data_IF_247196067028
#
_entry.id   IF_247196067028
#
_cell.length_a   1.000
_cell.length_b   1.000
_cell.length_c   1.000
_cell.angle_alpha   90.00
_cell.angle_beta   90.00
_cell.angle_gamma   90.00
#
_symmetry.space_group_name_H-M   'P 1'
#
loop_
_entity.id
_entity.type
_entity.pdbx_description
1 polymer ?
#
# COMPACT_ATOMS: atom_id res chain seq x y z
N UNK A 1 34.04 7.08 -24.13
CA UNK A 1 33.27 6.19 -23.81
C UNK A 1 32.41 6.48 -22.18
N UNK A 2 30.89 6.88 -22.41
CA UNK A 2 30.25 6.42 -21.68
C UNK A 2 30.03 7.52 -20.60
N UNK A 3 29.73 8.74 -20.70
CA UNK A 3 28.96 9.01 -19.31
C UNK A 3 27.52 8.66 -18.69
N UNK A 4 27.61 8.05 -17.60
CA UNK A 4 27.10 7.51 -16.83
C UNK A 4 25.82 8.90 -16.42
N UNK A 5 24.91 9.60 -17.14
CA UNK A 5 24.30 10.95 -16.41
C UNK A 5 23.66 10.00 -15.04
N UNK A 6 24.22 10.44 -14.15
CA UNK A 6 23.47 10.93 -12.65
C UNK A 6 21.86 11.29 -12.79
N UNK A 7 20.81 10.43 -13.12
CA UNK A 7 19.88 10.82 -13.19
C UNK A 7 19.08 11.37 -11.85
N UNK A 8 18.64 12.77 -11.24
CA UNK A 8 18.38 12.99 -10.21
C UNK A 8 17.42 13.10 -9.61
N UNK A 9 17.14 12.00 -9.14
CA UNK A 9 16.06 11.19 -7.92
C UNK A 9 14.82 12.70 -7.71
N UNK A 10 13.74 12.44 -8.02
CA UNK A 10 12.89 13.65 -8.30
C UNK A 10 12.78 13.53 -7.15
N UNK A 11 12.52 14.67 -6.41
CA UNK A 11 12.03 14.62 -4.43
C UNK A 11 10.68 14.75 -4.31
N UNK A 12 10.38 14.05 -3.41
CA UNK A 12 8.76 13.89 -3.05
C UNK A 12 7.82 15.35 -2.96
N UNK A 13 6.80 15.30 -3.42
CA UNK A 13 5.67 16.62 -3.19
C UNK A 13 5.72 16.56 -2.16
N UNK A 14 6.42 17.48 -1.25
CA UNK A 14 5.88 17.97 0.28
C UNK A 14 5.79 16.98 1.30
N UNK A 15 5.56 17.47 2.40
CA UNK A 15 5.51 16.82 3.52
C UNK A 15 4.65 16.04 3.91
N UNK A 16 4.72 14.47 4.56
CA UNK A 16 3.82 13.13 4.02
C UNK A 16 2.81 13.19 4.73
N UNK A 17 1.69 13.04 4.09
CA UNK A 17 0.11 13.22 4.05
C UNK A 17 -0.28 12.49 5.06
N UNK A 18 -1.51 12.19 5.76
CA UNK A 18 -2.69 11.03 6.01
C UNK A 18 -3.10 10.69 5.07
N UNK A 19 -2.92 9.91 4.41
CA UNK A 19 -4.08 9.31 3.39
C UNK A 19 -6.00 8.43 3.82
N UNK A 20 -5.73 9.27 5.35
CA UNK A 20 -6.67 8.31 6.06
C UNK A 20 -7.36 6.85 5.69
N UNK A 21 -5.80 5.98 6.17
CA UNK A 21 -6.00 4.65 6.17
C UNK A 21 -7.46 4.12 6.42
N UNK A 22 -8.13 3.13 6.28
CA UNK A 22 -9.44 2.49 6.59
C UNK A 22 -9.00 1.30 7.78
N UNK A 23 -9.98 1.47 8.63
CA UNK A 23 -9.79 0.15 10.11
C UNK A 23 -11.13 -0.35 10.03
N UNK A 24 -10.78 -1.64 9.95
CA UNK A 24 -11.83 -2.30 10.44
C UNK A 24 -12.59 -2.29 11.45
N UNK A 25 -13.21 -3.11 12.20
CA UNK A 25 -14.16 -2.83 13.49
C UNK A 25 -13.48 -2.94 14.33
N UNK A 26 -13.29 -1.86 15.56
CA UNK A 26 -12.79 -1.33 16.54
C UNK A 26 -11.20 -0.88 15.97
N UNK A 27 -11.30 -0.49 15.29
CA UNK A 27 -10.09 0.36 14.85
C UNK A 27 -8.85 -0.64 14.72
N UNK A 28 -9.29 -2.18 14.46
CA UNK A 28 -8.21 -2.77 14.34
C UNK A 28 -8.37 -3.18 12.66
N UNK A 29 -6.36 -3.31 11.96
CA UNK A 29 -6.48 -3.68 10.74
C UNK A 29 -7.20 -5.08 10.20
N UNK A 30 -8.25 -5.21 8.91
CA UNK A 30 -8.85 -6.44 8.62
C UNK A 30 -8.00 -7.43 8.19
N UNK A 31 -8.19 -8.28 9.07
CA UNK A 31 -7.31 -9.46 8.24
C UNK A 31 -7.22 -9.55 6.71
N UNK A 32 -6.56 -9.73 5.99
CA UNK A 32 -6.57 -9.93 4.43
C UNK A 32 -7.74 -10.76 4.07
N UNK A 33 -7.16 -12.23 4.21
CA UNK A 33 -7.84 -13.47 4.13
C UNK A 33 -9.61 -13.42 4.36
N UNK A 34 -9.44 -12.88 6.13
CA UNK A 34 -10.89 -12.60 6.55
C UNK A 34 -12.16 -11.86 5.86
N UNK A 35 -11.32 -10.94 5.01
CA UNK A 35 -12.18 -9.75 4.73
C UNK A 35 -12.90 -9.96 3.33
N UNK A 36 -14.27 -9.95 3.25
CA UNK A 36 -14.87 -9.67 2.08
C UNK A 36 -15.04 -8.52 1.40
N UNK A 37 -14.62 -8.50 0.33
CA UNK A 37 -13.93 -7.00 -0.36
C UNK A 37 -15.60 -6.22 -0.61
N UNK A 38 -16.53 -7.73 -0.91
CA UNK A 38 -18.17 -6.86 -1.20
C UNK A 38 -19.04 -6.64 -0.46
N UNK A 39 -18.92 -7.07 0.83
CA UNK A 39 -19.44 -6.91 1.73
C UNK A 39 -18.76 -5.82 2.69
N UNK A 40 -16.88 -5.35 2.39
CA UNK A 40 -16.82 -4.14 3.03
C UNK A 40 -17.16 -2.70 1.97
N UNK A 41 -17.67 -3.34 1.12
CA UNK A 41 -18.18 -2.01 -0.18
C UNK A 41 -16.99 -1.70 -1.01
N UNK A 42 -16.08 -2.59 -1.38
CA UNK A 42 -14.95 -2.24 -2.06
C UNK A 42 -15.15 -2.08 -2.84
N UNK A 43 -16.33 -2.79 -3.69
CA UNK A 43 -17.01 -3.01 -5.46
C UNK A 43 -17.09 -2.12 -6.02
N UNK A 44 -16.26 -1.71 -7.33
CA UNK A 44 -15.93 -0.46 -7.91
C UNK A 44 -15.34 0.53 -7.63
N UNK A 45 -14.34 0.52 -6.08
CA UNK A 45 -14.06 1.42 -5.36
C UNK A 45 -12.54 1.37 -5.73
N UNK A 46 -11.92 2.96 -6.20
CA UNK A 46 -10.73 2.89 -6.74
C UNK A 46 -9.58 3.46 -5.61
N UNK A 47 -8.33 2.79 -5.11
CA UNK A 47 -7.35 3.54 -4.16
C UNK A 47 -5.73 2.87 -4.18
N UNK A 48 -5.31 3.49 -3.58
CA UNK A 48 -4.17 2.26 -2.79
C UNK A 48 -4.40 1.44 -2.01
N UNK A 49 -3.43 0.62 -1.45
CA UNK A 49 -3.21 -0.72 -0.52
C UNK A 49 -1.91 -0.80 -0.10
N UNK A 50 -2.29 -1.06 1.34
CA UNK A 50 -0.83 -2.32 1.68
C UNK A 50 -1.09 -3.47 2.41
N UNK A 51 -0.55 -4.09 2.10
CA UNK A 51 -0.59 -5.72 2.84
C UNK A 51 0.69 -6.09 3.56
N UNK A 52 0.30 -6.39 4.65
CA UNK A 52 1.89 -6.66 5.86
C UNK A 52 1.49 -7.78 6.50
N UNK A 53 2.38 -8.76 6.98
CA UNK A 53 2.09 -9.37 8.09
C UNK A 53 2.55 -9.25 9.42
N UNK A 54 2.43 -9.81 10.73
CA UNK A 54 2.71 -9.63 12.17
C UNK A 54 3.11 -10.69 12.75
N UNK A 55 3.49 -11.55 11.66
CA UNK A 55 4.34 -12.82 12.11
C UNK A 55 5.83 -13.12 12.43
N UNK A 56 6.32 -14.09 12.31
CA UNK A 56 7.94 -13.93 12.53
C UNK A 56 8.38 -13.23 11.69
N UNK A 57 9.25 -11.95 12.16
CA UNK A 57 10.22 -10.79 11.45
C UNK A 57 8.99 -10.15 10.90
N UNK A 58 7.98 -9.19 11.41
CA UNK A 58 6.79 -8.57 10.54
C UNK A 58 7.25 -7.25 9.58
N UNK A 59 6.59 -7.43 8.75
CA UNK A 59 7.08 -6.37 7.39
C UNK A 59 6.04 -6.54 6.08
N UNK A 60 6.30 -5.38 5.59
CA UNK A 60 5.34 -5.22 4.46
C UNK A 60 5.37 -6.15 3.26
N UNK A 61 4.18 -6.65 3.21
CA UNK A 61 3.90 -8.05 1.96
C UNK A 61 4.19 -7.50 0.31
N UNK A 62 2.79 -6.16 0.39
CA UNK A 62 2.82 -5.78 -0.44
C UNK A 62 1.80 -4.72 -0.44
N UNK A 63 2.42 -3.78 -1.76
CA UNK A 63 1.86 -2.29 -2.29
C UNK A 63 1.78 -1.95 -3.12
N UNK A 64 0.12 -2.11 -3.47
CA UNK A 64 -0.64 -1.09 -4.96
C UNK A 64 -1.79 -0.52 -4.87
N UNK A 65 -1.76 0.02 -6.13
CA UNK A 65 -3.35 0.68 -6.27
C UNK A 65 -4.16 -0.12 -7.21
N UNK A 66 -5.62 0.41 -7.16
CA UNK A 66 -6.50 -0.26 -8.17
C UNK A 66 -7.99 0.25 -8.61
N UNK A 67 -8.07 0.24 -9.25
CA UNK A 67 -9.42 1.01 -10.02
C UNK A 67 -10.67 0.12 -9.15
N UNK A 68 -10.55 -1.64 -9.09
CA UNK A 68 -11.67 -1.77 -8.36
C UNK A 68 -10.94 -2.79 -7.15
N UNK A 69 -10.98 -2.07 -5.89
CA UNK A 69 -10.18 -2.97 -4.69
C UNK A 69 -10.73 -4.32 -4.46
N UNK A 70 -12.14 -4.51 -4.81
CA UNK A 70 -12.66 -6.23 -4.61
C UNK A 70 -12.17 -6.71 -5.32
N UNK A 71 -11.96 -6.81 -6.72
CA UNK A 71 -11.23 -7.59 -7.95
C UNK A 71 -9.97 -7.83 -7.42
N UNK A 72 -9.21 -6.83 -7.05
CA UNK A 72 -7.97 -6.83 -7.03
C UNK A 72 -7.79 -7.91 -5.56
N UNK A 73 -8.74 -7.51 -4.16
CA UNK A 73 -8.21 -8.82 -3.55
C UNK A 73 -8.92 -9.80 -3.50
N UNK A 74 -9.90 -10.32 -4.14
CA UNK A 74 -10.09 -10.98 -5.07
C UNK A 74 -8.51 -11.99 -5.69
N UNK A 75 -8.03 -11.46 -6.65
CA UNK A 75 -7.13 -11.95 -7.42
C UNK A 75 -5.74 -11.83 -6.25
N UNK A 76 -5.36 -11.16 -5.74
CA UNK A 76 -4.29 -11.24 -4.61
C UNK A 76 -4.73 -12.27 -3.76
N UNK A 77 -5.61 -12.86 -2.93
CA UNK A 77 -5.95 -13.63 -2.23
C UNK A 77 -5.86 -15.13 -2.63
N UNK A 78 -5.62 -15.44 -4.18
CA UNK A 78 -5.42 -16.67 -4.60
C UNK A 78 -3.55 -16.21 -4.91
N UNK A 79 -2.93 -15.23 -4.83
CA UNK A 79 -1.53 -15.01 -5.33
C UNK A 79 -0.59 -15.87 -4.22
N UNK A 80 0.16 -16.82 -4.81
CA UNK A 80 0.92 -17.86 -3.56
C UNK A 80 2.41 -17.04 -3.64
N UNK A 81 3.03 -16.08 -4.01
CA UNK A 81 3.62 -15.41 -3.40
C UNK A 81 3.39 -14.24 -1.82
N UNK A 82 1.96 -13.85 -2.21
CA UNK A 82 1.47 -13.39 -1.19
C UNK A 82 0.69 -14.45 -0.10
N UNK A 83 0.48 -15.63 -0.54
CA UNK A 83 -0.23 -16.22 0.68
C UNK A 83 0.78 -17.19 1.59
N UNK A 84 2.21 -16.93 0.63
CA UNK A 84 3.49 -17.75 1.79
C UNK A 84 3.74 -17.34 3.15
N UNK A 85 3.24 -15.71 2.95
CA UNK A 85 3.27 -15.06 4.47
C UNK A 85 2.05 -15.29 5.38
N UNK A 86 1.17 -15.76 4.94
CA UNK A 86 0.10 -16.41 5.91
C UNK A 86 0.91 -17.65 7.11
N UNK A 87 1.53 -18.29 6.29
CA UNK A 87 1.54 -19.19 6.89
C UNK A 87 3.37 -19.04 8.30
N UNK A 88 3.52 -17.94 8.24
CA UNK A 88 4.52 -17.09 8.42
C UNK A 88 3.69 -16.33 9.86
N UNK A 89 2.77 -16.09 9.83
CA UNK A 89 1.62 -14.93 10.45
C UNK A 89 0.28 -14.45 9.89
N UNK A 90 -0.59 -13.92 10.74
CA UNK A 90 -1.94 -13.19 10.11
C UNK A 90 -1.22 -11.95 9.11
N UNK A 91 -2.19 -12.06 7.29
CA UNK A 91 -1.83 -10.95 6.70
C UNK A 91 -3.00 -9.85 7.29
N UNK A 92 -2.47 -8.52 7.64
CA UNK A 92 -3.33 -7.80 7.21
C UNK A 92 -3.21 -6.68 6.01
N UNK A 93 -4.57 -6.38 6.02
CA UNK A 93 -4.56 -5.21 4.68
C UNK A 93 -5.42 -3.61 5.34
N UNK A 94 -5.49 -2.48 4.17
CA UNK A 94 -5.40 -1.46 4.84
C UNK A 94 -5.54 -0.73 3.41
N UNK A 95 -6.79 0.15 2.71
CA UNK A 95 -6.78 0.64 1.80
C UNK A 95 -7.08 2.25 1.70
N UNK A 96 -6.80 2.80 1.12
CA UNK A 96 -6.83 4.51 1.37
C UNK A 96 -7.69 5.00 -0.07
N UNK A 97 -9.09 5.62 -0.49
CA UNK A 97 -10.00 6.50 -1.50
C UNK A 97 -8.82 7.70 -1.70
N UNK A 98 -7.74 7.17 -2.69
CA UNK A 98 -7.17 8.27 -3.78
C UNK A 98 -7.28 8.22 -4.75
N UNK A 99 -7.37 9.60 -5.24
CA UNK A 99 -7.89 9.95 -6.75
C UNK A 99 -7.09 9.10 -7.69
N UNK A 100 -7.41 8.90 -8.83
CA UNK A 100 -6.84 7.59 -9.89
C UNK A 100 -5.66 8.28 -9.95
N UNK A 101 -5.73 9.29 -10.28
CA UNK A 101 -4.05 10.66 -10.85
C UNK A 101 -3.40 10.61 -9.85
N UNK A 102 -3.56 9.73 -8.73
CA UNK A 102 -2.45 10.67 -7.89
C UNK A 102 -2.04 9.26 -7.17
N UNK A 103 -2.87 8.30 -7.64
CA UNK A 103 -2.41 6.56 -7.17
C UNK A 103 -0.93 6.21 -7.57
N UNK A 104 -0.31 6.26 -8.92
CA UNK A 104 1.11 6.09 -8.85
C UNK A 104 1.89 6.15 -8.11
N UNK A 105 1.76 7.77 -7.89
CA UNK A 105 2.97 8.77 -7.12
C UNK A 105 3.09 8.00 -5.81
N UNK A 106 1.93 7.76 -5.15
CA UNK A 106 1.62 7.27 -3.62
C UNK A 106 1.77 5.52 -3.82
N UNK A 107 1.51 4.89 -4.46
CA UNK A 107 1.79 3.38 -4.33
C UNK A 107 3.44 3.35 -4.62
N UNK A 108 4.23 4.38 -5.88
CA UNK A 108 5.56 4.26 -5.83
C UNK A 108 6.54 4.54 -4.88
N UNK A 109 5.87 5.53 -4.43
CA UNK A 109 6.22 6.35 -2.76
C UNK A 109 6.54 5.17 -1.63
N UNK A 110 5.00 4.45 -1.46
CA UNK A 110 5.07 3.55 -0.15
C UNK A 110 6.01 2.47 -0.39
N UNK A 111 6.52 2.10 -1.89
CA UNK A 111 6.82 0.66 -2.46
C UNK A 111 8.45 1.02 -1.85
N UNK A 112 8.97 2.23 -2.51
CA UNK A 112 10.08 2.64 -2.03
C UNK A 112 10.65 2.88 -0.89
N UNK A 113 10.01 3.31 0.06
CA UNK A 113 9.85 3.64 1.92
C UNK A 113 9.50 2.26 2.51
N UNK A 114 9.32 1.12 2.00
CA UNK A 114 8.77 0.10 3.06
C UNK A 114 9.44 -0.81 2.78
N UNK A 115 9.76 -1.24 1.10
CA UNK A 115 10.51 -2.13 0.43
C UNK A 115 9.51 -3.24 1.07
N UNK A 116 8.32 -3.43 0.33
CA UNK A 116 6.93 -4.75 0.33
C UNK A 116 8.27 -6.06 -0.22
N UNK A 117 8.16 -6.83 0.37
CA UNK A 117 8.30 -8.34 0.11
C UNK A 117 8.50 -8.75 -1.17
N UNK A 118 6.86 -8.83 -1.38
CA UNK A 118 6.48 -8.95 -2.96
C UNK A 118 6.53 -7.69 -3.45
N UNK A 119 7.57 -7.83 -5.26
CA UNK A 119 7.27 -6.79 -5.73
C UNK A 119 5.84 -6.49 -6.34
N UNK A 120 5.51 -5.22 -6.65
CA UNK A 120 4.40 -5.20 -7.99
C UNK A 120 4.89 -4.72 -8.81
N UNK A 121 4.38 -5.48 -10.19
CA UNK A 121 4.95 -4.97 -11.55
C UNK A 121 4.14 -3.90 -12.01
N UNK A 122 2.64 -3.41 -11.33
CA UNK A 122 2.30 -2.34 -11.72
C UNK A 122 3.01 -0.94 -11.06
N UNK A 123 3.95 -1.24 -9.93
CA UNK A 123 4.35 0.16 -9.78
C UNK A 123 5.63 0.61 -10.94
N UNK A 124 4.86 1.83 -11.05
CA UNK A 124 5.93 2.83 -11.58
C UNK A 124 7.17 3.26 -10.93
N UNK A 125 8.29 3.53 -12.11
CA UNK A 125 10.19 3.70 -11.56
C UNK A 125 9.98 5.31 -11.19
N UNK A 126 10.77 5.45 -10.07
CA UNK A 126 10.46 6.91 -9.54
C UNK A 126 10.73 8.13 -10.32
N UNK A 127 11.44 7.51 -11.69
CA UNK A 127 11.85 8.87 -12.73
C UNK A 127 10.06 8.59 -13.34
N UNK A 128 9.15 7.69 -13.60
CA UNK A 128 8.04 8.30 -14.15
C UNK A 128 6.98 8.28 -13.63
N UNK A 129 6.92 8.87 -12.40
CA UNK A 129 5.77 9.51 -11.69
C UNK A 129 6.34 10.86 -10.46
N UNK A 130 5.31 11.48 -10.17
CA UNK A 130 5.48 12.29 -9.23
C UNK A 130 5.65 11.78 -7.87
N UNK A 131 6.48 11.60 -6.70
CA UNK A 131 6.52 10.84 -5.75
C UNK A 131 5.71 11.76 -4.56
N UNK A 132 4.65 11.10 -4.25
CA UNK A 132 3.76 11.58 -3.00
C UNK A 132 3.62 10.70 -1.91
N UNK A 133 4.60 11.85 -0.82
CA UNK A 133 4.28 11.21 0.31
C UNK A 133 3.64 11.03 1.07
N UNK A 134 3.09 9.49 1.67
CA UNK A 134 2.16 9.68 2.65
C UNK A 134 2.78 8.51 4.04
N UNK A 135 2.25 8.79 4.85
CA UNK A 135 2.62 7.94 5.80
C UNK A 135 1.60 6.60 5.84
N UNK A 136 2.74 5.25 6.08
CA UNK A 136 1.86 4.38 5.70
C UNK A 136 0.76 3.64 7.38
N UNK A 137 0.26 2.85 6.95
CA UNK A 137 -1.20 2.36 7.82
C UNK A 137 -0.41 2.08 9.13
N UNK A 138 -0.92 3.01 10.40
CA UNK A 138 -0.65 2.76 12.17
C UNK A 138 0.28 3.13 12.49
N UNK A 139 1.41 4.20 11.03
CA UNK A 139 2.19 5.87 11.38
C UNK A 139 0.81 6.77 11.15
N UNK A 140 1.09 7.34 12.29
CA UNK A 140 0.08 8.61 12.50
C UNK A 140 1.29 10.04 12.81
N UNK A 141 1.28 11.20 11.79
CA UNK A 141 2.04 12.15 12.06
C UNK A 141 1.90 12.78 13.78
N UNK A 142 3.19 13.07 14.42
CA UNK A 142 3.14 12.59 15.85
C UNK A 142 2.46 14.30 16.45
N UNK A 143 1.35 14.94 15.97
CA UNK A 143 0.61 15.49 16.74
C UNK A 143 -1.29 15.65 16.07
N UNK A 144 -1.38 13.89 15.59
CA UNK A 144 -2.59 13.94 16.04
C UNK A 144 -3.04 12.54 16.79
N UNK A 145 -2.47 12.97 18.21
CA UNK A 145 -3.25 12.28 19.19
C UNK A 145 -5.06 12.09 19.47
N UNK A 146 -5.65 11.43 19.06
CA UNK A 146 -6.78 11.03 19.05
C UNK A 146 -7.29 11.43 20.36
N UNK A 147 -8.17 12.94 20.20
CA UNK A 147 -8.83 13.10 21.48
C UNK A 147 -10.28 12.57 21.46
#
# INVERSE_FOLDING_TARGET
>A
MALFGRKKKRKPLGPPQDPKWTHGEGGRFPKFLDLDPEAAGLDGKSGVFAIWHTGVQPGWVYIGQSTNLAKTFFTLGDDEDILEYRDRGALYVSWSYIRDELQPGVATYLTLALKPKVDNPQTKSEDDVDLIPVYPPGMVPKGEEAK
#
